data_IF_085609431347
#
_entry.id   IF_085609431347
#
_cell.length_a   1.000
_cell.length_b   1.000
_cell.length_c   1.000
_cell.angle_alpha   90.00
_cell.angle_beta   90.00
_cell.angle_gamma   90.00
#
_symmetry.space_group_name_H-M   'P 1'
#
loop_
_entity.id
_entity.type
_entity.pdbx_description
1 polymer ?
#
# COMPACT_ATOMS: atom_id res chain seq x y z
N UNK A 1 -20.26 -24.67 -9.20
CA UNK A 1 -19.69 -24.95 -8.53
C UNK A 1 -19.96 -25.45 -6.78
N UNK A 2 -21.80 -24.95 -7.06
CA UNK A 2 -22.12 -25.52 -5.33
C UNK A 2 -22.81 -26.93 -5.72
N UNK A 3 -22.20 -27.65 -6.26
CA UNK A 3 -22.80 -28.87 -6.53
C UNK A 3 -20.81 -30.03 -6.18
N UNK A 4 -19.78 -29.71 -5.95
CA UNK A 4 -18.92 -29.57 -5.65
C UNK A 4 -18.02 -29.50 -4.41
N UNK A 5 -18.78 -28.42 -3.62
CA UNK A 5 -18.74 -27.83 -2.34
C UNK A 5 -19.00 -28.94 -0.90
N UNK A 6 -18.50 -28.76 -0.20
CA UNK A 6 -19.10 -29.15 1.68
C UNK A 6 -19.62 -28.28 1.87
N UNK A 7 -20.97 -28.39 2.17
CA UNK A 7 -22.17 -27.64 2.49
C UNK A 7 -23.01 -28.00 3.79
N UNK A 8 -23.40 -27.22 3.97
CA UNK A 8 -24.06 -26.89 5.79
C UNK A 8 -25.72 -27.41 5.47
N UNK A 9 -25.84 -28.35 5.75
CA UNK A 9 -27.43 -28.01 4.86
C UNK A 9 -28.05 -28.36 6.49
N UNK A 10 -29.02 -26.78 6.52
CA UNK A 10 -29.74 -26.43 7.64
C UNK A 10 -30.90 -27.65 8.24
N UNK A 11 -30.49 -28.01 9.39
CA UNK A 11 -31.58 -28.50 10.15
C UNK A 11 -33.09 -27.98 9.88
N UNK A 12 -33.92 -28.89 9.25
CA UNK A 12 -35.63 -28.76 8.46
C UNK A 12 -36.42 -28.76 10.36
N UNK A 13 -35.60 -28.77 11.47
CA UNK A 13 -36.20 -28.76 13.00
C UNK A 13 -35.64 -27.86 13.43
N UNK A 14 -35.81 -27.36 14.58
CA UNK A 14 -35.03 -26.89 15.49
C UNK A 14 -34.15 -27.60 16.60
N UNK A 15 -34.61 -28.60 16.63
CA UNK A 15 -33.96 -29.38 17.31
C UNK A 15 -32.86 -30.53 17.15
N UNK A 16 -32.51 -30.30 15.55
CA UNK A 16 -31.46 -31.30 15.05
C UNK A 16 -30.87 -30.27 14.49
N UNK A 17 -29.25 -31.37 14.35
CA UNK A 17 -27.69 -30.38 14.40
C UNK A 17 -28.01 -29.96 12.73
N UNK A 18 -27.13 -29.45 12.61
CA UNK A 18 -27.01 -29.28 11.11
C UNK A 18 -25.97 -30.35 10.70
N UNK A 19 -25.95 -30.96 9.10
CA UNK A 19 -25.89 -31.99 8.18
C UNK A 19 -25.15 -31.70 7.46
N UNK A 20 -23.49 -32.12 7.50
CA UNK A 20 -22.39 -31.41 6.37
C UNK A 20 -22.64 -32.80 5.21
N UNK A 21 -22.82 -32.56 4.04
CA UNK A 21 -22.61 -32.90 2.87
C UNK A 21 -21.64 -32.91 2.28
N UNK A 22 -20.46 -33.50 1.83
CA UNK A 22 -20.09 -33.19 0.52
C UNK A 22 -19.52 -33.66 -0.39
N UNK A 23 -20.44 -33.05 -1.23
CA UNK A 23 -20.33 -33.11 -2.50
C UNK A 23 -19.50 -34.02 -3.78
N UNK A 24 -18.01 -33.56 -3.13
CA UNK A 24 -17.14 -34.04 -4.24
C UNK A 24 -16.71 -35.13 -3.47
N UNK A 25 -16.90 -35.72 -2.13
CA UNK A 25 -16.80 -37.05 -1.94
C UNK A 25 -17.12 -37.89 -2.31
N UNK A 26 -18.56 -37.80 -2.64
CA UNK A 26 -19.71 -38.23 -3.09
C UNK A 26 -19.80 -38.12 -4.91
N UNK A 27 -18.82 -37.58 -5.62
CA UNK A 27 -18.43 -38.02 -6.09
C UNK A 27 -17.38 -38.68 -6.97
N UNK A 28 -16.18 -38.56 -5.72
CA UNK A 28 -15.02 -39.46 -5.67
C UNK A 28 -15.38 -41.01 -5.77
N UNK A 29 -16.64 -41.30 -4.87
CA UNK A 29 -17.22 -42.39 -4.33
C UNK A 29 -17.79 -42.92 -5.23
N UNK A 30 -18.42 -42.43 -6.68
CA UNK A 30 -19.08 -42.58 -7.96
C UNK A 30 -17.99 -43.30 -9.09
N UNK A 31 -17.04 -42.98 -8.77
CA UNK A 31 -15.90 -43.29 -10.11
C UNK A 31 -14.71 -43.99 -9.75
N UNK A 32 -14.38 -45.42 -10.27
CA UNK A 32 -13.25 -45.66 -10.15
C UNK A 32 -11.95 -45.42 -10.64
N UNK A 33 -11.61 -44.37 -11.50
CA UNK A 33 -10.45 -43.78 -12.07
C UNK A 33 -10.49 -42.48 -11.59
N UNK A 34 -9.28 -41.90 -11.86
CA UNK A 34 -8.78 -40.69 -11.07
C UNK A 34 -9.39 -39.60 -12.23
N UNK A 35 -8.58 -39.64 -13.58
CA UNK A 35 -9.07 -38.71 -14.76
C UNK A 35 -11.14 -39.04 -15.12
N UNK A 36 -11.31 -39.52 -14.77
CA UNK A 36 -13.40 -39.69 -14.83
C UNK A 36 -13.87 -38.71 -13.69
N UNK A 37 -12.91 -38.57 -12.73
CA UNK A 37 -13.53 -37.59 -11.77
C UNK A 37 -12.88 -36.47 -11.77
N UNK A 38 -11.44 -36.24 -12.86
CA UNK A 38 -10.89 -34.19 -13.01
C UNK A 38 -12.14 -34.60 -14.36
N UNK A 39 -12.67 -34.94 -15.19
CA UNK A 39 -13.28 -35.00 -16.48
C UNK A 39 -14.66 -34.55 -16.36
N UNK A 40 -15.34 -34.79 -14.99
CA UNK A 40 -16.71 -34.71 -14.78
C UNK A 40 -16.41 -33.29 -13.54
N UNK A 41 -15.24 -33.13 -12.86
CA UNK A 41 -15.19 -31.92 -12.22
C UNK A 41 -15.14 -30.94 -13.07
N UNK A 42 -14.38 -30.65 -14.56
CA UNK A 42 -13.82 -29.74 -15.17
C UNK A 42 -15.42 -29.59 -16.35
N UNK A 43 -15.92 -30.59 -16.43
CA UNK A 43 -17.27 -30.34 -17.43
C UNK A 43 -18.30 -29.39 -15.83
N UNK A 44 -18.52 -29.88 -14.91
CA UNK A 44 -19.23 -28.80 -13.91
C UNK A 44 -18.40 -27.56 -13.59
N UNK A 45 -17.33 -27.23 -13.76
CA UNK A 45 -16.91 -26.03 -13.70
C UNK A 45 -17.45 -24.97 -14.94
N UNK A 46 -17.52 -25.18 -16.03
CA UNK A 46 -17.90 -24.56 -17.18
C UNK A 46 -17.33 -23.36 -17.58
N UNK A 47 -15.71 -24.03 -17.75
CA UNK A 47 -14.74 -23.16 -17.73
C UNK A 47 -15.23 -21.58 -18.90
N UNK A 48 -15.72 -22.07 -20.23
CA UNK A 48 -15.66 -21.34 -21.57
C UNK A 48 -17.04 -21.00 -21.30
N UNK A 49 -17.78 -21.17 -21.05
CA UNK A 49 -18.99 -20.06 -20.43
C UNK A 49 -18.50 -19.13 -19.45
N UNK A 50 -17.41 -19.15 -18.41
CA UNK A 50 -17.46 -18.25 -17.87
C UNK A 50 -16.25 -16.87 -17.76
N UNK A 51 -16.57 -16.42 -18.88
CA UNK A 51 -15.06 -15.53 -19.25
C UNK A 51 -15.41 -13.79 -18.83
N UNK A 52 -16.86 -13.54 -18.62
CA UNK A 52 -17.21 -11.96 -18.60
C UNK A 52 -16.46 -11.91 -17.16
N UNK A 53 -16.04 -10.35 -16.88
CA UNK A 53 -15.02 -9.69 -16.52
C UNK A 53 -15.50 -8.44 -15.64
N UNK A 54 -16.68 -7.99 -16.40
CA UNK A 54 -17.91 -6.64 -16.27
C UNK A 54 -18.99 -7.38 -15.71
N UNK A 55 -19.49 -6.35 -14.99
CA UNK A 55 -21.11 -6.09 -14.72
C UNK A 55 -21.34 -4.30 -14.91
N UNK A 56 -22.89 -4.42 -15.18
CA UNK A 56 -23.11 -2.97 -15.77
C UNK A 56 -24.49 -3.09 -15.17
N UNK A 57 -24.50 -1.92 -13.99
CA UNK A 57 -25.80 -1.73 -13.34
C UNK A 57 -26.70 -0.55 -14.39
N UNK A 58 -27.94 -1.38 -14.61
CA UNK A 58 -28.99 -0.05 -15.13
C UNK A 58 -29.48 0.71 -14.26
N UNK A 59 -29.84 1.71 -14.68
CA UNK A 59 -30.48 3.02 -14.18
C UNK A 59 -32.05 2.50 -13.54
N UNK A 60 -32.49 1.72 -14.33
CA UNK A 60 -34.03 0.87 -14.49
C UNK A 60 -34.00 -0.26 -13.50
N UNK A 61 -32.60 -0.50 -12.55
CA UNK A 61 -32.45 -1.79 -11.74
C UNK A 61 -33.44 -1.85 -10.59
N UNK A 62 -34.52 -2.22 -10.13
CA UNK A 62 -34.90 -2.11 -9.17
C UNK A 62 -34.06 -2.66 -8.16
N UNK A 63 -34.33 -2.23 -6.96
CA UNK A 63 -33.51 -3.26 -5.74
C UNK A 63 -32.00 -3.02 -6.36
N UNK A 64 -31.55 -1.86 -6.83
CA UNK A 64 -29.97 -2.45 -7.37
C UNK A 64 -29.22 -2.08 -6.67
N UNK A 65 -28.96 -2.12 -5.03
CA UNK A 65 -27.79 -2.52 -4.24
C UNK A 65 -27.88 -3.90 -3.92
N UNK A 66 -29.32 -4.32 -3.70
CA UNK A 66 -29.56 -5.86 -3.53
C UNK A 66 -29.27 -6.39 -4.95
N UNK A 67 -29.43 -6.24 -5.54
CA UNK A 67 -29.01 -6.68 -6.67
C UNK A 67 -27.73 -6.94 -6.96
N UNK A 68 -27.17 -6.13 -6.73
CA UNK A 68 -24.96 -5.71 -6.87
C UNK A 68 -25.19 -6.77 -5.66
N UNK A 69 -25.43 -6.62 -4.26
CA UNK A 69 -25.08 -7.55 -3.56
C UNK A 69 -25.11 -9.31 -3.78
N UNK A 70 -26.24 -9.67 -3.85
CA UNK A 70 -26.36 -10.87 -4.65
C UNK A 70 -25.46 -11.38 -5.68
N UNK A 71 -25.39 -10.47 -6.72
CA UNK A 71 -24.30 -10.74 -7.98
C UNK A 71 -23.14 -11.29 -7.57
N UNK A 72 -22.58 -9.86 -6.79
CA UNK A 72 -21.32 -9.70 -6.48
C UNK A 72 -20.82 -11.26 -5.39
N UNK A 73 -21.61 -11.46 -4.45
CA UNK A 73 -21.73 -12.75 -3.44
C UNK A 73 -21.66 -14.19 -4.07
N UNK A 74 -22.13 -14.29 -5.01
CA UNK A 74 -22.29 -15.48 -6.28
C UNK A 74 -20.81 -15.50 -6.89
N UNK A 75 -20.36 -14.43 -7.12
CA UNK A 75 -19.09 -14.37 -7.69
C UNK A 75 -17.88 -14.84 -6.88
N UNK A 76 -18.23 -14.71 -5.83
CA UNK A 76 -16.71 -14.31 -4.47
C UNK A 76 -17.26 -16.41 -4.00
N UNK A 77 -18.19 -16.37 -4.52
CA UNK A 77 -18.64 -17.58 -3.90
C UNK A 77 -18.74 -18.37 -5.43
N UNK A 78 -18.16 -18.49 -6.40
CA UNK A 78 -18.08 -18.84 -7.34
C UNK A 78 -19.04 -19.96 -8.32
N UNK A 79 -20.05 -19.19 -8.02
CA UNK A 79 -21.80 -19.45 -8.28
C UNK A 79 -22.37 -18.33 -9.74
N UNK A 80 -21.62 -17.88 -9.79
CA UNK A 80 -22.15 -17.29 -11.03
C UNK A 80 -22.13 -17.35 -12.28
N UNK A 81 -22.55 -17.77 -13.23
CA UNK A 81 -22.82 -18.44 -14.50
C UNK A 81 -21.94 -18.23 -15.05
N UNK A 82 -21.32 -16.66 -14.93
CA UNK A 82 -20.95 -16.27 -16.12
C UNK A 82 -19.15 -15.73 -16.06
N UNK A 83 -18.75 -15.93 -14.35
CA UNK A 83 -17.87 -15.36 -14.34
C UNK A 83 -17.30 -16.41 -13.31
N UNK A 84 -15.70 -16.29 -13.72
CA UNK A 84 -15.07 -17.45 -13.16
C UNK A 84 -14.22 -16.86 -11.94
N UNK A 85 -13.11 -17.08 -11.85
CA UNK A 85 -12.15 -16.31 -11.02
C UNK A 85 -11.49 -15.27 -11.35
N UNK A 86 -11.54 -14.50 -12.30
CA UNK A 86 -10.59 -13.57 -13.16
C UNK A 86 -9.99 -12.75 -11.73
N UNK A 87 -9.00 -12.01 -12.46
CA UNK A 87 -7.95 -11.07 -11.61
C UNK A 87 -8.50 -10.05 -10.94
N UNK A 88 -9.36 -9.51 -12.33
CA UNK A 88 -10.26 -8.19 -11.49
C UNK A 88 -12.02 -8.21 -12.06
N UNK A 89 -12.80 -7.82 -11.37
CA UNK A 89 -14.26 -7.54 -11.88
C UNK A 89 -13.88 -6.32 -11.54
N UNK A 90 -15.05 -5.62 -13.04
CA UNK A 90 -15.25 -4.00 -13.06
C UNK A 90 -16.75 -4.07 -13.13
N UNK A 91 -16.81 -3.43 -11.84
CA UNK A 91 -18.80 -3.24 -11.56
C UNK A 91 -18.96 -1.84 -11.89
N UNK A 92 -19.88 -1.28 -13.12
CA UNK A 92 -19.82 -0.38 -14.06
C UNK A 92 -21.23 0.00 -13.13
N UNK A 93 -21.54 1.37 -12.39
CA UNK A 93 -22.31 1.65 -11.97
C UNK A 93 -23.06 3.04 -12.57
N UNK A 94 -24.06 3.47 -12.60
CA UNK A 94 -25.24 5.06 -12.41
C UNK A 94 -24.34 5.87 -11.56
N UNK A 95 -24.11 7.30 -12.35
CA UNK A 95 -23.37 8.22 -11.10
C UNK A 95 -24.22 8.53 -10.07
N UNK A 96 -25.54 8.39 -9.85
CA UNK A 96 -26.52 8.30 -9.21
C UNK A 96 -26.34 7.07 -7.71
N UNK A 97 -25.96 6.39 -8.07
CA UNK A 97 -25.58 5.16 -7.36
C UNK A 97 -24.59 4.98 -6.12
N UNK A 98 -23.31 6.18 -6.58
CA UNK A 98 -22.91 6.79 -5.41
C UNK A 98 -22.86 8.60 -5.17
N UNK A 99 -24.06 7.83 -4.36
CA UNK A 99 -24.43 9.37 -4.17
C UNK A 99 -23.32 10.59 -3.38
N UNK A 100 -24.26 11.67 -3.48
CA UNK A 100 -23.40 13.00 -2.80
C UNK A 100 -22.16 13.57 -3.13
N UNK A 101 -21.32 12.95 -3.84
CA UNK A 101 -19.78 13.43 -4.14
C UNK A 101 -19.98 14.54 -5.62
N UNK A 102 -19.20 15.53 -5.57
CA UNK A 102 -18.78 16.37 -6.60
C UNK A 102 -17.72 15.95 -7.68
N UNK A 103 -17.10 14.63 -7.46
CA UNK A 103 -16.30 13.58 -8.56
C UNK A 103 -16.21 12.37 -8.39
N UNK A 104 -15.55 12.50 -10.20
CA UNK A 104 -16.09 11.29 -10.15
C UNK A 104 -14.74 9.91 -10.15
N UNK A 105 -15.55 9.53 -8.96
CA UNK A 105 -14.59 8.29 -8.05
C UNK A 105 -14.71 6.69 -8.82
N UNK A 106 -13.90 6.05 -8.01
CA UNK A 106 -13.80 4.57 -8.86
C UNK A 106 -13.63 4.06 -7.28
N UNK A 107 -13.97 3.12 -7.03
CA UNK A 107 -13.91 2.10 -5.15
C UNK A 107 -13.18 0.98 -6.15
N UNK A 108 -12.12 0.72 -5.01
CA UNK A 108 -11.41 -0.11 -5.54
C UNK A 108 -11.12 -1.40 -4.34
N UNK A 109 -12.30 -2.22 -4.57
CA UNK A 109 -12.71 -3.92 -3.33
C UNK A 109 -11.17 -4.27 -3.64
N UNK A 110 -10.52 -4.56 -2.38
CA UNK A 110 -9.18 -5.44 -2.70
C UNK A 110 -9.27 -6.98 -2.16
N UNK A 111 -8.88 -7.72 -2.48
CA UNK A 111 -9.15 -8.92 -1.47
C UNK A 111 -8.30 -8.70 -0.41
N UNK A 112 -8.97 -9.45 0.57
CA UNK A 112 -8.35 -9.14 2.10
C UNK A 112 -6.52 -9.64 2.24
N UNK A 113 -5.80 -9.03 3.26
CA UNK A 113 -4.63 -9.19 3.14
C UNK A 113 -4.45 -11.08 4.38
N UNK A 114 -4.22 -11.58 3.88
CA UNK A 114 -3.84 -12.59 4.72
C UNK A 114 -2.04 -13.21 4.49
N UNK A 115 -1.72 -12.48 5.32
CA UNK A 115 -0.15 -12.71 5.61
C UNK A 115 0.81 -11.72 5.28
N UNK A 116 0.67 -11.40 4.21
CA UNK A 116 2.11 -10.25 3.43
C UNK A 116 1.16 -9.40 2.88
N UNK A 117 1.88 -7.43 3.64
CA UNK A 117 0.98 -6.74 3.64
C UNK A 117 1.63 -6.07 2.28
N UNK A 118 3.07 -6.33 2.25
CA UNK A 118 3.79 -6.34 0.63
C UNK A 118 3.44 -6.31 -0.03
N UNK A 119 2.29 -6.58 -0.58
CA UNK A 119 1.85 -6.89 -2.00
C UNK A 119 1.73 -5.93 -3.31
N UNK A 120 1.81 -5.89 -4.26
CA UNK A 120 2.57 -5.19 -5.35
C UNK A 120 0.74 -4.39 -5.69
N UNK A 121 -0.45 -4.68 -5.36
CA UNK A 121 -1.70 -4.36 -6.24
C UNK A 121 -2.32 -3.58 -5.01
N UNK A 122 -1.54 -3.37 -3.91
CA UNK A 122 -2.13 -3.11 -2.71
C UNK A 122 -1.17 -1.81 -2.56
N UNK A 123 0.85 -1.83 -2.65
CA UNK A 123 1.35 -0.62 -2.22
C UNK A 123 0.95 0.13 -3.77
N UNK A 124 0.70 -0.29 -5.16
CA UNK A 124 0.26 0.58 -5.79
C UNK A 124 -0.86 1.74 -5.99
N UNK A 125 -1.80 1.23 -5.21
CA UNK A 125 -2.51 2.15 -4.72
C UNK A 125 -2.58 2.76 -3.10
N UNK A 126 -1.23 2.45 -2.57
CA UNK A 126 -1.20 3.42 -1.33
C UNK A 126 -0.43 4.47 -1.72
N UNK A 127 0.45 4.36 -3.33
CA UNK A 127 1.64 4.74 -3.22
C UNK A 127 1.01 6.12 -4.29
N UNK A 128 -0.33 5.46 -5.01
CA UNK A 128 -1.04 6.63 -6.07
C UNK A 128 -1.54 7.98 -4.96
N UNK A 129 -0.89 9.41 -5.69
CA UNK A 129 -1.10 10.70 -5.08
C UNK A 129 -2.68 10.84 -5.33
N UNK A 130 -3.28 9.81 -6.15
CA UNK A 130 -4.56 10.68 -6.41
C UNK A 130 -6.01 9.63 -5.62
N UNK A 131 -5.40 8.72 -4.89
CA UNK A 131 -6.21 7.23 -3.99
C UNK A 131 -6.10 7.99 -2.74
N UNK A 132 -7.11 8.16 -1.89
CA UNK A 132 -7.95 7.62 -0.44
C UNK A 132 -7.65 6.13 -0.13
N UNK A 133 -6.68 5.47 0.50
CA UNK A 133 -6.95 3.85 1.10
C UNK A 133 -7.56 3.95 2.63
N UNK A 134 -8.37 3.13 2.61
CA UNK A 134 -9.30 3.06 3.47
C UNK A 134 -9.06 1.60 4.55
N UNK A 135 -7.91 1.08 5.33
CA UNK A 135 -7.81 0.37 6.32
C UNK A 135 -8.81 -0.02 7.13
N UNK A 136 -9.72 -1.03 6.77
CA UNK A 136 -11.08 -1.56 7.79
C UNK A 136 -10.63 -2.70 8.43
N UNK A 137 -10.64 -2.70 9.83
CA UNK A 137 -10.52 -3.34 11.09
C UNK A 137 -11.63 -3.54 11.63
N UNK A 138 -12.05 -4.84 12.27
CA UNK A 138 -13.09 -4.76 13.83
C UNK A 138 -12.54 -4.25 14.69
N UNK A 139 -13.89 -3.90 15.49
CA UNK A 139 -13.72 -2.93 16.87
C UNK A 139 -13.13 -3.55 17.78
N UNK A 140 -13.38 -4.92 18.07
CA UNK A 140 -12.85 -5.88 18.84
C UNK A 140 -10.80 -5.55 18.87
N UNK A 141 -10.36 -5.28 17.21
CA UNK A 141 -9.39 -6.00 17.43
C UNK A 141 -8.89 -4.60 16.79
N UNK A 142 -9.12 -3.01 16.81
CA UNK A 142 -8.76 -1.75 16.02
C UNK A 142 -7.48 -1.52 17.09
N UNK A 143 -6.64 -0.95 16.39
CA UNK A 143 -6.41 -0.77 14.71
C UNK A 143 -6.26 -2.30 13.97
N UNK A 144 -5.72 -3.50 14.39
CA UNK A 144 -5.81 -4.45 14.07
C UNK A 144 -4.17 -4.64 13.22
N UNK A 145 -3.64 -5.73 13.73
CA UNK A 145 -2.26 -6.09 13.30
C UNK A 145 -2.08 -6.04 11.83
N UNK A 146 -2.71 -6.04 10.55
CA UNK A 146 -2.98 -5.91 9.24
C UNK A 146 -2.25 -4.10 9.18
N UNK A 147 -3.64 -3.30 9.33
CA UNK A 147 -3.55 -1.67 9.30
C UNK A 147 -2.02 -1.18 9.76
N UNK A 148 -1.65 -1.47 11.00
CA UNK A 148 -0.60 -1.57 12.04
C UNK A 148 0.56 -1.60 10.80
N UNK A 149 0.69 -2.85 10.56
CA UNK A 149 1.50 -3.54 9.64
C UNK A 149 1.69 -2.35 8.16
N UNK A 150 0.92 -2.23 7.66
CA UNK A 150 0.72 -1.32 6.44
C UNK A 150 1.09 0.12 6.37
N UNK A 151 0.80 0.58 7.79
CA UNK A 151 1.06 1.84 8.42
C UNK A 151 2.36 2.34 8.71
N UNK A 152 3.08 0.86 9.58
CA UNK A 152 4.53 0.81 9.56
C UNK A 152 5.72 0.77 8.34
N UNK A 153 4.66 -0.24 7.40
CA UNK A 153 5.67 -0.06 5.94
C UNK A 153 5.58 1.10 5.48
N UNK A 154 3.96 1.63 5.20
CA UNK A 154 4.24 3.00 4.47
C UNK A 154 5.00 3.78 4.90
N UNK A 155 5.35 4.23 6.28
CA UNK A 155 6.30 4.75 6.99
C UNK A 155 7.70 4.56 6.54
N UNK A 156 7.91 3.22 6.94
CA UNK A 156 9.60 3.10 6.49
C UNK A 156 9.94 3.25 5.29
N UNK A 157 9.25 2.62 4.49
CA UNK A 157 9.75 3.10 3.52
C UNK A 157 9.58 4.65 2.45
N UNK A 158 9.06 5.92 3.36
CA UNK A 158 9.19 7.18 3.14
C UNK A 158 8.01 7.28 2.42
N UNK A 159 6.73 6.97 1.98
CA UNK A 159 5.71 7.17 1.46
C UNK A 159 5.02 8.14 1.99
N UNK A 160 4.55 9.46 1.23
CA UNK A 160 3.66 10.80 1.91
C UNK A 160 2.32 10.12 1.64
N UNK A 161 1.64 9.15 1.62
CA UNK A 161 0.70 8.78 2.11
C UNK A 161 -0.23 9.55 3.16
N UNK A 162 0.66 8.77 4.23
CA UNK A 162 0.84 9.55 6.20
C UNK A 162 0.54 10.56 6.22
N UNK A 163 1.43 11.88 5.05
CA UNK A 163 1.72 13.06 6.12
C UNK A 163 0.60 13.86 4.90
N UNK A 164 0.10 13.45 3.84
CA UNK A 164 -0.89 13.53 2.98
C UNK A 164 -2.45 13.35 3.45
N UNK A 165 -2.34 12.42 4.74
CA UNK A 165 -3.91 11.88 5.31
C UNK A 165 -4.47 11.08 4.07
N UNK A 166 -3.39 10.50 3.07
CA UNK A 166 -4.49 9.12 2.19
C UNK A 166 -4.65 8.28 2.78
N UNK A 167 -4.15 8.07 3.80
CA UNK A 167 -4.76 6.84 4.77
C UNK A 167 -5.76 6.68 5.86
N UNK A 168 -6.33 5.97 5.63
CA UNK A 168 -7.49 6.29 7.01
C UNK A 168 -7.96 5.09 7.66
N UNK A 169 -8.29 5.44 8.89
CA UNK A 169 -8.76 3.84 9.16
C UNK A 169 -10.39 3.83 9.82
N UNK A 170 -11.06 2.57 9.23
CA UNK A 170 -12.59 2.47 9.13
C UNK A 170 -12.65 1.41 9.96
N UNK A 171 -13.52 1.63 11.33
CA UNK A 171 -13.33 0.48 12.65
C UNK A 171 -14.87 0.19 12.33
N UNK A 172 -15.05 -1.02 12.28
CA UNK A 172 -16.40 -1.51 11.68
C UNK A 172 -17.12 -2.43 13.12
N UNK A 173 -17.47 -1.88 13.82
CA UNK A 173 -18.41 -2.36 14.98
C UNK A 173 -19.84 -3.41 14.85
N UNK A 174 -19.52 -4.00 15.43
CA UNK A 174 -20.69 -5.41 15.55
C UNK A 174 -21.65 -5.24 16.96
N UNK A 175 -23.22 -5.37 16.56
CA UNK A 175 -24.60 -5.66 17.62
C UNK A 175 -24.07 -4.39 18.43
N UNK A 176 -23.78 -4.81 19.47
CA UNK A 176 -23.03 -4.12 21.10
C UNK A 176 -21.83 -3.96 21.42
N UNK A 177 -21.06 -4.28 20.71
CA UNK A 177 -19.43 -4.14 20.96
C UNK A 177 -18.78 -2.83 21.25
N UNK A 178 -19.19 -1.59 20.76
CA UNK A 178 -18.90 -0.75 21.78
C UNK A 178 -19.69 -0.10 22.50
N UNK A 179 -20.99 -0.65 23.48
CA UNK A 179 -21.35 -0.11 24.55
C UNK A 179 -20.94 -2.18 25.89
N UNK A 180 -19.24 -2.58 25.10
CA UNK A 180 -18.45 -3.59 26.27
C UNK A 180 -17.76 -2.81 26.54
N UNK A 181 -17.12 -1.83 25.43
CA UNK A 181 -15.64 -1.69 25.54
C UNK A 181 -15.50 -1.33 26.81
N UNK A 182 -14.38 -1.33 27.98
CA UNK A 182 -13.82 -1.17 29.06
C UNK A 182 -12.80 -0.19 29.58
N UNK A 183 -13.51 1.42 29.32
CA UNK A 183 -12.35 2.02 29.93
C UNK A 183 -11.41 1.90 30.96
N UNK A 184 -10.14 3.17 31.03
CA UNK A 184 -9.32 2.68 32.36
C UNK A 184 -9.52 2.82 34.00
N UNK A 185 -10.91 3.43 33.76
CA UNK A 185 -11.55 2.93 35.10
C UNK A 185 -12.31 1.90 35.36
N UNK A 186 -12.38 1.30 34.24
CA UNK A 186 -13.24 -0.22 34.64
C UNK A 186 -14.46 -0.15 34.35
N UNK A 187 -15.18 1.66 34.32
CA UNK A 187 -16.33 1.71 33.46
C UNK A 187 -16.84 1.46 31.69
N UNK A 188 -18.12 0.63 31.96
CA UNK A 188 -18.35 0.69 30.18
C UNK A 188 -19.23 1.89 29.90
N UNK A 189 -19.01 2.37 28.33
CA UNK A 189 -19.85 3.74 28.14
C UNK A 189 -21.29 3.32 28.23
N UNK A 190 -21.78 4.82 28.13
CA UNK A 190 -23.27 5.14 28.50
C UNK A 190 -23.50 4.60 26.79
N UNK A 191 -23.11 4.58 26.03
CA UNK A 191 -23.80 4.71 24.54
C UNK A 191 -22.87 4.28 23.70
N UNK A 192 -22.66 4.48 22.08
CA UNK A 192 -22.44 3.79 21.79
C UNK A 192 -20.92 5.22 20.93
N UNK A 193 -21.51 6.18 20.88
CA UNK A 193 -20.64 7.59 20.53
C UNK A 193 -19.46 7.12 21.73
N UNK A 194 -19.69 7.52 22.80
CA UNK A 194 -18.87 7.42 24.15
C UNK A 194 -17.80 6.42 23.71
N UNK A 195 -18.70 5.05 23.16
CA UNK A 195 -17.94 3.17 22.73
C UNK A 195 -16.79 3.83 21.80
N UNK A 196 -17.12 4.53 20.95
CA UNK A 196 -15.99 5.03 19.81
C UNK A 196 -15.47 5.92 20.62
N UNK A 197 -15.81 6.62 21.09
CA UNK A 197 -14.18 7.67 21.45
C UNK A 197 -13.14 6.80 22.64
N UNK A 198 -14.13 5.99 23.32
CA UNK A 198 -12.93 5.20 24.43
C UNK A 198 -12.15 4.54 22.91
N UNK A 199 -12.54 3.87 22.06
CA UNK A 199 -11.97 2.98 21.49
C UNK A 199 -10.87 3.28 20.61
N UNK A 200 -11.22 4.81 20.17
CA UNK A 200 -10.51 5.86 19.30
C UNK A 200 -8.97 6.40 20.08
N UNK A 201 -9.58 6.74 21.40
CA UNK A 201 -8.69 6.95 22.83
C UNK A 201 -7.32 6.30 22.29
N UNK A 202 -7.91 4.20 22.62
CA UNK A 202 -7.49 3.48 22.76
C UNK A 202 -5.82 3.19 21.47
N UNK A 203 -6.97 3.55 20.18
CA UNK A 203 -6.25 3.48 18.66
C UNK A 203 -5.04 4.90 18.75
N UNK A 204 -5.06 5.53 19.30
CA UNK A 204 -4.30 6.50 19.22
C UNK A 204 -2.97 6.69 20.54
N UNK A 205 -3.38 5.44 21.52
CA UNK A 205 -2.29 5.66 22.30
C UNK A 205 -1.20 4.27 21.81
N UNK A 206 -2.02 3.36 20.97
CA UNK A 206 -1.27 2.57 20.53
C UNK A 206 -0.77 2.91 19.11
N UNK A 207 -0.70 4.20 18.90
CA UNK A 207 0.22 4.82 17.67
C UNK A 207 0.84 5.68 18.35
N UNK A 208 0.96 6.35 19.09
CA UNK A 208 1.94 6.59 19.84
C UNK A 208 2.53 5.82 20.46
N UNK A 209 2.12 4.69 21.17
CA UNK A 209 3.28 3.91 21.90
C UNK A 209 3.81 3.42 20.40
N UNK A 210 3.65 3.37 19.65
CA UNK A 210 4.60 1.85 18.18
C UNK A 210 5.27 3.42 17.18
N UNK A 211 5.37 4.65 18.07
CA UNK A 211 6.35 5.67 17.30
C UNK A 211 5.44 6.41 15.53
N UNK A 212 3.98 5.22 15.48
CA UNK A 212 3.90 5.47 14.48
C UNK A 212 2.39 7.35 14.29
N UNK A 213 2.56 7.76 13.30
CA UNK A 213 1.77 9.24 13.01
C UNK A 213 0.43 8.64 12.95
N UNK A 214 -0.65 9.47 13.90
CA UNK A 214 -2.04 9.47 13.81
C UNK A 214 -2.58 9.73 12.26
N UNK A 215 -3.70 8.66 11.99
CA UNK A 215 -3.89 8.81 10.91
C UNK A 215 -5.67 9.19 10.94
N UNK A 216 -6.36 9.85 9.93
CA UNK A 216 -7.89 9.82 9.90
C UNK A 216 -8.63 8.41 10.60
N UNK A 217 -9.39 8.43 11.84
CA UNK A 217 -9.89 7.06 12.00
C UNK A 217 -11.99 7.67 12.04
N UNK A 218 -12.20 6.51 11.67
CA UNK A 218 -14.00 6.50 11.99
C UNK A 218 -14.35 5.40 11.97
N UNK A 219 -15.64 5.31 12.44
CA UNK A 219 -16.41 4.05 12.90
C UNK A 219 -17.55 3.90 11.85
N UNK A 220 -17.92 2.45 11.82
CA UNK A 220 -19.34 2.46 11.15
C UNK A 220 -20.04 0.97 11.20
N UNK A 221 -21.12 1.04 11.76
CA UNK A 221 -22.00 -0.19 12.34
C UNK A 221 -23.05 -0.21 11.32
N UNK A 222 -23.01 -1.16 10.34
CA UNK A 222 -24.03 -1.74 9.41
C UNK A 222 -25.52 -1.45 9.96
N UNK A 223 -26.11 -0.83 9.41
CA UNK A 223 -27.66 -0.99 10.10
C UNK A 223 -27.91 -0.43 11.40
N UNK A 224 -26.82 0.22 11.80
CA UNK A 224 -27.34 1.18 13.30
C UNK A 224 -27.08 2.43 12.97
N UNK A 225 -26.17 2.81 11.96
CA UNK A 225 -25.12 4.05 11.59
C UNK A 225 -25.86 4.57 10.75
N UNK A 226 -25.42 5.80 10.29
CA UNK A 226 -26.15 6.78 8.77
C UNK A 226 -25.08 6.61 7.84
N UNK A 227 -25.10 5.51 6.79
CA UNK A 227 -23.84 5.62 5.92
C UNK A 227 -23.70 6.80 5.21
N UNK A 228 -24.67 7.77 5.19
CA UNK A 228 -24.07 9.23 4.68
C UNK A 228 -23.09 9.83 5.67
N UNK A 229 -22.81 9.67 6.70
CA UNK A 229 -21.67 10.56 8.04
C UNK A 229 -20.42 9.99 7.25
N UNK A 230 -20.28 8.53 7.18
CA UNK A 230 -18.60 7.95 6.67
C UNK A 230 -18.64 8.67 4.98
N UNK A 231 -19.92 8.63 4.50
CA UNK A 231 -19.34 9.39 2.82
C UNK A 231 -19.01 10.62 2.75
N UNK A 232 -19.63 11.81 3.61
CA UNK A 232 -19.35 13.11 4.01
C UNK A 232 -17.76 12.69 4.29
N UNK A 233 -17.01 11.71 5.43
CA UNK A 233 -15.82 11.85 6.12
C UNK A 233 -14.75 11.34 4.65
N UNK A 234 -15.56 9.92 4.10
CA UNK A 234 -14.06 10.35 3.27
C UNK A 234 -14.23 10.96 1.76
N UNK A 235 -15.55 11.97 0.72
CA UNK A 235 -15.61 13.11 0.35
C UNK A 235 -14.39 14.07 0.68
N UNK A 236 -14.89 14.15 1.96
CA UNK A 236 -13.46 15.32 2.74
C UNK A 236 -12.19 14.96 2.32
N UNK A 237 -12.08 13.43 2.74
CA UNK A 237 -10.54 13.31 2.17
C UNK A 237 -10.13 13.69 0.32
N UNK A 238 -11.19 13.61 -0.15
CA UNK A 238 -11.27 13.82 -1.75
C UNK A 238 -10.43 15.16 -1.69
N UNK A 239 -11.36 16.14 -1.44
CA UNK A 239 -11.47 17.41 -1.37
C UNK A 239 -10.05 17.88 -0.67
N UNK A 240 -9.90 17.28 0.58
CA UNK A 240 -8.37 17.90 0.82
C UNK A 240 -6.98 17.35 0.10
N UNK A 241 -6.87 16.26 -0.36
CA UNK A 241 -6.41 16.21 -1.54
C UNK A 241 -6.08 17.33 -2.58
N UNK A 242 -7.35 17.29 -3.27
CA UNK A 242 -7.41 17.85 -4.24
C UNK A 242 -7.17 19.27 -4.08
N UNK A 243 -8.04 19.88 -3.04
CA UNK A 243 -7.62 21.10 -2.72
C UNK A 243 -5.85 21.69 -2.56
N UNK A 244 -5.04 20.64 -1.86
CA UNK A 244 -3.47 21.01 -1.66
C UNK A 244 -3.22 20.94 -3.16
N UNK A 245 -3.27 20.11 -4.22
CA UNK A 245 -2.72 20.40 -5.37
C UNK A 245 -3.35 21.55 -6.03
N UNK A 246 -4.58 22.23 -5.86
CA UNK A 246 -5.04 23.37 -6.24
C UNK A 246 -4.09 24.32 -6.21
N UNK A 247 -3.94 24.47 -4.58
CA UNK A 247 -3.30 25.66 -3.84
C UNK A 247 -1.91 25.15 -4.55
N UNK A 248 -1.35 24.07 -4.84
CA UNK A 248 0.22 23.97 -4.74
C UNK A 248 0.32 25.05 -6.46
N UNK A 249 -0.36 24.68 -7.39
CA UNK A 249 -0.82 24.86 -9.17
C UNK A 249 -1.01 26.47 -8.89
N UNK A 250 -1.87 27.19 -7.82
CA UNK A 250 -1.86 28.66 -7.54
C UNK A 250 -0.84 29.16 -6.89
N UNK A 251 0.02 28.50 -6.39
CA UNK A 251 1.67 29.38 -5.84
C UNK A 251 2.49 28.76 -7.45
N UNK A 252 3.04 28.08 -7.55
CA UNK A 252 3.48 28.16 -9.35
C UNK A 252 3.34 28.80 -10.24
N UNK A 253 2.18 29.51 -10.23
CA UNK A 253 1.48 30.72 -11.14
C UNK A 253 2.12 31.44 -10.55
N UNK A 254 1.48 31.95 -9.00
CA UNK A 254 1.95 33.32 -9.04
C UNK A 254 3.39 33.65 -8.60
N UNK A 255 4.13 32.31 -8.27
CA UNK A 255 5.73 32.63 -8.72
C UNK A 255 5.99 33.06 -9.61
N UNK A 256 5.63 32.18 -11.30
CA UNK A 256 5.80 32.32 -12.47
C UNK A 256 5.55 34.01 -12.83
N UNK A 257 4.32 34.32 -12.43
CA UNK A 257 3.97 35.65 -12.52
C UNK A 257 5.08 36.93 -11.64
N UNK A 258 5.26 36.52 -10.66
CA UNK A 258 6.00 37.52 -9.64
C UNK A 258 7.78 37.80 -10.30
N UNK A 259 7.94 36.54 -11.63
CA UNK A 259 9.65 36.49 -11.54
C UNK A 259 9.23 37.55 -12.77
N UNK A 260 8.11 37.54 -13.58
CA UNK A 260 7.70 38.18 -15.22
C UNK A 260 7.54 39.82 -14.09
N UNK A 261 7.23 40.21 -13.20
CA UNK A 261 6.91 41.56 -13.04
C UNK A 261 8.06 43.01 -12.10
N UNK A 262 8.76 41.81 -11.36
CA UNK A 262 10.01 42.56 -10.71
C UNK A 262 10.88 42.77 -11.49
N UNK A 263 11.07 44.57 -10.99
CA UNK A 263 12.25 45.29 -11.47
C UNK A 263 13.41 45.68 -10.79
N UNK A 264 13.50 44.78 -9.54
CA UNK A 264 14.82 44.82 -8.74
C UNK A 264 15.76 44.02 -8.48
N UNK A 265 15.98 44.14 -10.10
CA UNK A 265 16.97 42.60 -10.66
C UNK A 265 18.40 42.73 -9.73
N UNK A 266 19.55 43.27 -9.03
CA UNK A 266 20.30 43.88 -8.53
C UNK A 266 20.03 43.27 -7.16
N UNK A 267 19.76 43.02 -6.41
CA UNK A 267 18.99 42.80 -5.05
C UNK A 267 18.68 41.50 -5.00
N UNK A 268 18.12 41.05 -6.18
CA UNK A 268 17.51 39.69 -6.26
C UNK A 268 18.52 38.95 -6.67
N UNK A 269 19.67 39.81 -7.91
CA UNK A 269 20.72 38.91 -8.32
C UNK A 269 21.48 38.13 -7.73
N UNK A 270 22.07 39.40 -6.46
CA UNK A 270 22.91 38.47 -5.54
C UNK A 270 22.54 37.68 -4.76
N UNK A 271 21.12 37.81 -3.96
CA UNK A 271 20.73 36.68 -3.04
C UNK A 271 20.59 35.40 -4.24
N UNK A 272 20.21 35.17 -5.36
CA UNK A 272 20.15 34.02 -6.50
C UNK A 272 21.62 33.28 -6.32
N UNK A 273 22.58 34.23 -6.35
CA UNK A 273 24.05 33.88 -6.17
C UNK A 273 24.45 33.29 -5.22
N UNK A 274 24.21 33.72 -3.68
CA UNK A 274 24.16 32.89 -2.29
C UNK A 274 23.42 31.30 -2.45
N UNK A 275 22.23 31.86 -2.99
CA UNK A 275 21.17 30.62 -3.02
C UNK A 275 22.07 29.44 -3.63
N UNK A 276 22.24 30.15 -5.00
CA UNK A 276 23.87 28.47 -5.65
C UNK A 276 23.93 28.55 -4.73
N UNK A 277 25.63 29.03 -4.76
CA UNK A 277 26.67 28.62 -3.68
C UNK A 277 26.10 27.70 -2.85
N UNK A 278 25.15 28.34 -1.88
CA UNK A 278 25.05 27.31 -0.79
C UNK A 278 24.18 26.04 -0.96
N UNK A 279 23.11 26.20 -2.36
CA UNK A 279 22.75 24.67 -2.62
C UNK A 279 24.03 23.84 -3.54
N UNK A 280 24.54 24.55 -3.83
CA UNK A 280 25.83 23.98 -4.78
C UNK A 280 26.46 23.02 -3.65
N UNK A 281 26.76 23.82 -2.90
CA UNK A 281 27.89 23.25 -1.64
C UNK A 281 27.63 22.01 -0.67
N UNK A 282 25.85 22.17 -1.05
CA UNK A 282 24.83 21.09 -0.40
C UNK A 282 24.98 19.59 -0.76
N UNK A 283 24.53 20.11 -2.04
CA UNK A 283 24.71 18.94 -3.07
C UNK A 283 25.52 18.20 -3.16
N UNK A 284 27.17 19.59 -3.16
CA UNK A 284 28.45 18.65 -3.53
C UNK A 284 28.87 17.98 -1.52
N UNK A 285 28.29 18.39 -0.71
CA UNK A 285 28.55 17.83 0.21
C UNK A 285 28.15 16.11 0.70
N UNK A 286 26.77 16.24 -0.01
CA UNK A 286 26.19 15.11 -0.15
C UNK A 286 26.10 14.22 -1.63
N UNK A 287 26.55 14.49 -2.02
CA UNK A 287 27.07 13.54 -3.28
C UNK A 287 27.15 12.07 -2.93
N UNK A 288 27.84 11.77 -2.12
CA UNK A 288 28.46 10.38 -1.90
C UNK A 288 26.45 9.98 -0.96
N UNK A 289 26.54 9.15 -1.14
CA UNK A 289 25.32 8.02 -0.52
C UNK A 289 25.96 7.45 0.04
N UNK A 290 25.43 7.91 1.98
CA UNK A 290 25.91 7.17 3.08
C UNK A 290 25.54 5.62 2.55
N UNK A 291 26.30 5.01 3.49
CA UNK A 291 26.33 3.29 3.28
C UNK A 291 25.16 2.39 4.06
N UNK A 292 25.15 1.14 3.06
CA UNK A 292 24.15 0.23 3.36
C UNK A 292 24.32 -0.16 4.72
N UNK A 293 22.78 0.72 5.97
CA UNK A 293 22.54 0.30 6.92
C UNK A 293 22.04 -1.14 7.29
N UNK A 294 20.75 -1.48 6.54
CA UNK A 294 19.53 -2.58 6.98
C UNK A 294 20.36 -3.32 5.20
N UNK A 295 20.33 -4.37 5.17
CA UNK A 295 20.67 -5.45 3.50
C UNK A 295 18.88 -5.66 3.32
N UNK A 296 19.06 -5.70 2.28
CA UNK A 296 17.23 -5.59 1.18
C UNK A 296 16.57 -6.99 1.51
N UNK A 297 17.51 -8.20 2.22
CA UNK A 297 17.22 -9.28 2.13
C UNK A 297 16.66 -9.34 3.59
N UNK A 298 16.66 -8.70 4.89
CA UNK A 298 16.44 -8.95 6.16
C UNK A 298 14.95 -8.49 6.34
N UNK A 299 14.41 -7.57 4.89
CA UNK A 299 12.71 -7.20 5.13
C UNK A 299 12.38 -8.34 4.26
N UNK A 300 12.64 -9.50 3.33
CA UNK A 300 12.29 -10.53 2.73
C UNK A 300 12.42 -11.37 4.25
N UNK A 301 12.86 -11.72 4.47
CA UNK A 301 12.91 -12.66 6.02
C UNK A 301 12.15 -12.25 6.65
N UNK A 302 11.83 -11.05 7.64
CA UNK A 302 10.52 -10.12 8.27
C UNK A 302 9.49 -10.97 7.49
N UNK A 303 9.10 -10.57 6.01
CA UNK A 303 7.88 -10.83 5.35
C UNK A 303 7.79 -12.72 5.10
N UNK A 304 9.02 -13.37 4.75
CA UNK A 304 8.32 -14.85 5.61
C UNK A 304 7.99 -15.30 6.40
N UNK A 305 8.37 -15.00 7.83
CA UNK A 305 8.13 -15.69 8.69
C UNK A 305 6.67 -14.96 8.96
N UNK A 306 6.38 -13.74 8.65
CA UNK A 306 4.53 -13.74 8.93
C UNK A 306 4.10 -14.30 8.14
N UNK A 307 4.18 -14.34 6.62
CA UNK A 307 3.38 -14.62 5.52
C UNK A 307 2.52 -16.68 6.01
N UNK A 308 1.35 -16.36 5.40
CA UNK A 308 0.86 -18.06 5.39
C UNK A 308 1.92 -18.67 4.67
N UNK A 309 2.21 -20.45 5.05
CA UNK A 309 3.05 -21.04 4.73
C UNK A 309 2.49 -21.57 3.24
N UNK A 310 1.41 -21.29 2.93
CA UNK A 310 0.87 -22.02 1.68
C UNK A 310 0.59 -21.22 0.61
N UNK A 311 1.22 -19.49 0.74
CA UNK A 311 1.42 -18.77 0.07
C UNK A 311 3.05 -18.49 0.26
N UNK A 312 3.97 -18.65 0.55
CA UNK A 312 5.19 -18.91 0.68
C UNK A 312 5.32 -20.40 -0.19
N UNK A 313 5.11 -21.50 0.06
CA UNK A 313 5.17 -22.32 -0.53
C UNK A 313 4.70 -22.55 -2.57
N UNK A 314 3.78 -21.60 -2.49
CA UNK A 314 3.11 -21.27 -3.96
C UNK A 314 4.20 -19.89 -4.56
N UNK A 315 4.38 -19.62 -4.04
CA UNK A 315 5.88 -18.37 -4.26
C UNK A 315 7.15 -19.29 -4.92
N UNK A 316 7.43 -20.23 -3.50
CA UNK A 316 8.51 -21.25 -3.79
C UNK A 316 8.61 -21.85 -5.19
N UNK A 317 7.24 -22.36 -5.63
CA UNK A 317 7.32 -23.51 -6.87
C UNK A 317 6.93 -22.74 -7.87
N UNK A 318 7.17 -21.35 -7.81
CA UNK A 318 7.11 -20.84 -9.24
C UNK A 318 8.28 -19.38 -8.83
N UNK A 319 9.38 -19.71 -8.13
CA UNK A 319 10.22 -19.34 -7.93
C UNK A 319 10.57 -17.75 -7.58
N UNK A 320 9.44 -17.62 -6.90
CA UNK A 320 9.06 -15.94 -5.80
C UNK A 320 8.04 -15.36 -6.84
N UNK A 321 7.75 -15.45 -8.13
CA UNK A 321 6.63 -15.26 -8.92
C UNK A 321 5.40 -15.61 -8.77
N UNK A 322 5.00 -14.96 -7.09
CA UNK A 322 3.43 -15.50 -6.71
C UNK A 322 3.06 -13.83 -6.10
N UNK A 323 2.05 -13.23 -6.15
CA UNK A 323 1.23 -12.28 -6.01
C UNK A 323 1.00 -11.92 -4.47
N UNK A 324 0.89 -13.14 -4.11
CA UNK A 324 0.96 -13.15 -2.12
C UNK A 324 2.48 -13.51 -1.60
N UNK A 325 3.13 -13.62 -1.88
CA UNK A 325 4.29 -13.56 -1.53
C UNK A 325 5.05 -13.09 -2.41
N UNK A 326 5.37 -12.16 -3.11
CA UNK A 326 6.48 -11.75 -4.37
C UNK A 326 7.83 -11.21 -4.53
N UNK A 327 8.61 -12.25 -3.56
CA UNK A 327 10.28 -11.98 -3.74
C UNK A 327 11.18 -10.90 -3.83
N UNK A 328 10.75 -10.76 -5.59
CA UNK A 328 11.76 -9.58 -6.18
C UNK A 328 11.30 -8.09 -5.49
N UNK A 329 9.55 -8.13 -5.70
CA UNK A 329 9.05 -7.01 -4.96
C UNK A 329 9.70 -6.53 -3.28
N UNK A 330 9.45 -7.97 -2.38
CA UNK A 330 9.39 -7.41 -1.31
C UNK A 330 10.86 -6.63 -1.48
N UNK A 331 12.29 -7.70 -2.13
CA UNK A 331 13.59 -7.43 -1.85
C UNK A 331 13.86 -5.79 -2.27
N UNK A 332 12.71 -5.78 -3.22
CA UNK A 332 12.55 -4.20 -4.42
C UNK A 332 12.19 -3.15 -3.24
N UNK A 333 11.62 -3.43 -2.14
CA UNK A 333 10.83 -2.82 -1.02
C UNK A 333 12.03 -2.33 0.11
N UNK A 334 12.65 -3.64 1.06
CA UNK A 334 13.58 -3.55 1.07
C UNK A 334 14.83 -3.09 1.02
N UNK A 335 15.61 -2.52 -0.06
CA UNK A 335 16.46 -1.85 -0.86
C UNK A 335 15.63 0.15 -0.45
N UNK A 336 14.16 0.10 -0.62
CA UNK A 336 13.75 1.77 -0.33
C UNK A 336 14.05 2.02 0.74
N UNK A 337 12.99 0.54 1.78
CA UNK A 337 13.59 0.88 3.00
C UNK A 337 14.40 1.45 3.80
N UNK A 338 16.01 0.42 3.61
CA UNK A 338 17.13 0.94 3.55
C UNK A 338 17.69 2.40 3.43
N UNK A 339 17.32 2.70 1.50
CA UNK A 339 17.62 3.87 1.44
C UNK A 339 16.78 5.35 1.94
N UNK A 340 15.98 4.97 2.11
CA UNK A 340 15.17 6.00 3.39
C UNK A 340 15.91 6.25 4.26
N UNK A 341 15.96 5.29 5.06
CA UNK A 341 16.83 5.25 6.44
C UNK A 341 18.06 6.22 6.25
N UNK A 342 18.96 5.67 5.47
CA UNK A 342 20.22 6.19 5.72
C UNK A 342 20.31 7.93 4.67
N UNK A 343 19.10 7.90 4.28
CA UNK A 343 18.92 9.70 3.41
C UNK A 343 18.25 10.44 4.41
N UNK A 344 17.48 9.57 5.52
CA UNK A 344 16.61 10.72 5.90
C UNK A 344 17.23 12.07 6.56
N UNK A 345 18.71 12.03 7.19
CA UNK A 345 19.03 13.03 7.99
C UNK A 345 19.48 14.04 7.13
N UNK A 346 20.11 13.58 5.67
CA UNK A 346 20.40 14.48 4.50
C UNK A 346 19.28 15.55 4.21
N UNK A 347 18.02 14.94 3.88
CA UNK A 347 17.10 15.71 3.44
C UNK A 347 16.68 16.56 4.80
N UNK A 348 16.63 16.30 5.61
CA UNK A 348 16.65 17.29 6.79
C UNK A 348 17.50 18.20 6.82
N UNK A 349 18.71 17.76 6.53
CA UNK A 349 19.81 18.99 6.21
C UNK A 349 19.24 20.12 5.05
N UNK A 350 19.24 19.49 4.03
CA UNK A 350 18.70 20.09 3.04
C UNK A 350 17.84 20.95 3.21
N UNK A 351 16.70 20.78 3.89
CA UNK A 351 15.35 21.05 4.45
C UNK A 351 15.79 22.82 5.65
N UNK A 352 16.63 22.49 6.18
CA UNK A 352 17.45 23.55 6.89
C UNK A 352 18.06 24.25 6.59
N UNK A 353 18.94 24.55 5.17
CA UNK A 353 19.85 24.97 4.74
C UNK A 353 18.45 25.76 3.55
N UNK A 354 17.37 25.48 3.28
CA UNK A 354 16.70 26.17 2.22
C UNK A 354 15.45 26.90 3.12
N UNK A 355 15.33 26.68 4.25
CA UNK A 355 14.45 27.67 5.53
C UNK A 355 15.48 28.59 5.98
N UNK A 356 17.03 28.36 6.30
CA UNK A 356 18.05 28.94 6.81
C UNK A 356 18.06 30.30 5.24
N UNK A 357 17.96 30.09 3.90
CA UNK A 357 18.45 31.05 3.28
C UNK A 357 17.01 31.59 2.87
N UNK A 358 15.43 31.09 3.26
CA UNK A 358 14.67 31.50 3.09
C UNK A 358 14.27 32.96 4.57
N UNK A 359 14.84 32.49 5.93
CA UNK A 359 14.74 33.28 6.85
C UNK A 359 15.81 34.58 6.26
N UNK A 360 16.88 34.26 6.19
CA UNK A 360 18.18 35.72 5.43
C UNK A 360 17.21 36.44 4.06
N UNK A 361 16.61 35.63 3.31
CA UNK A 361 15.77 36.38 2.40
C UNK A 361 14.40 36.88 2.01
N UNK A 362 13.97 36.90 3.47
CA UNK A 362 12.45 37.26 3.67
C UNK A 362 12.10 38.41 3.36
N UNK A 363 12.75 39.07 3.27
CA UNK A 363 12.49 40.66 2.58
C UNK A 363 12.23 40.75 1.14
N UNK A 364 12.42 39.58 0.42
CA UNK A 364 12.78 39.24 -0.67
C UNK A 364 11.21 38.57 -1.52
N UNK A 365 10.05 39.01 -1.47
CA UNK A 365 8.73 37.99 -1.74
C UNK A 365 8.93 36.99 -2.39
N UNK A 366 9.80 37.16 -3.96
CA UNK A 366 10.51 36.07 -5.10
C UNK A 366 11.31 35.50 -5.17
N UNK A 367 12.24 35.68 -3.98
CA UNK A 367 12.99 34.98 -3.43
C UNK A 367 12.94 34.06 -2.48
N UNK A 368 12.11 34.32 -1.19
CA UNK A 368 11.45 33.36 -0.69
C UNK A 368 10.21 32.39 -1.13
N UNK A 369 9.22 32.86 -2.21
CA UNK A 369 8.30 31.86 -3.09
C UNK A 369 9.01 30.95 -3.73
N UNK A 370 10.44 31.72 -4.38
CA UNK A 370 11.41 30.42 -5.44
C UNK A 370 11.51 29.44 -4.32
N UNK A 371 11.94 29.60 -3.11
CA UNK A 371 12.82 28.33 -1.75
C UNK A 371 11.53 27.19 -1.00
N UNK A 372 10.20 28.21 -1.64
CA UNK A 372 9.28 27.29 -0.89
C UNK A 372 9.00 26.48 -2.30
N UNK A 373 8.92 26.98 -3.63
CA UNK A 373 8.70 26.14 -4.26
C UNK A 373 9.97 24.59 -4.47
N UNK A 374 11.16 25.31 -4.34
CA UNK A 374 12.21 24.29 -4.06
C UNK A 374 12.12 23.31 -3.06
N UNK A 375 11.91 24.04 -1.82
CA UNK A 375 11.10 22.66 -0.64
C UNK A 375 10.14 21.38 -1.45
N UNK A 376 9.49 22.11 -1.89
CA UNK A 376 7.83 21.54 -2.61
C UNK A 376 8.55 20.47 -3.33
N UNK A 377 9.83 20.73 -4.42
CA UNK A 377 10.23 19.95 -5.63
C UNK A 377 11.05 18.84 -5.38
N UNK A 378 11.78 19.35 -4.10
CA UNK A 378 12.88 18.18 -3.19
C UNK A 378 11.83 17.79 -2.57
N UNK A 379 10.89 17.58 -2.29
CA UNK A 379 10.20 16.36 -1.60
C UNK A 379 9.33 15.81 -2.42
N UNK A 380 9.10 16.20 -3.80
CA UNK A 380 9.16 15.39 -4.49
C UNK A 380 10.02 14.78 -5.94
N UNK A 381 11.18 14.90 -6.00
CA UNK A 381 12.58 14.27 -6.27
C UNK A 381 12.95 13.16 -5.10
N UNK A 382 12.40 13.48 -3.93
CA UNK A 382 12.50 12.73 -2.59
C UNK A 382 11.98 11.06 -3.09
N UNK A 383 10.50 11.57 -3.23
CA UNK A 383 9.60 10.29 -3.78
C UNK A 383 9.81 9.74 -4.87
N UNK A 384 10.26 9.96 -6.12
CA UNK A 384 10.51 9.99 -7.59
C UNK A 384 11.77 8.77 -7.07
N UNK A 385 12.55 9.29 -6.50
CA UNK A 385 14.07 8.61 -5.78
C UNK A 385 13.88 7.35 -5.35
N UNK A 386 12.83 7.52 -4.33
CA UNK A 386 12.63 5.81 -3.15
C UNK A 386 11.56 5.19 -4.26
N UNK A 387 10.71 5.96 -5.29
CA UNK A 387 9.55 4.89 -6.07
C UNK A 387 11.07 3.94 -6.95
N UNK A 388 11.84 4.76 -7.35
CA UNK A 388 12.29 4.13 -8.63
C UNK A 388 13.67 3.01 -7.93
N UNK A 389 14.02 3.88 -7.07
CA UNK A 389 15.30 3.01 -6.04
C UNK A 389 14.19 1.64 -5.96
N UNK A 390 13.01 1.43 -5.35
CA UNK A 390 12.30 0.42 -5.18
C UNK A 390 12.25 -0.79 -6.52
N UNK A 391 12.43 -0.31 -7.55
CA UNK A 391 11.87 -0.55 -8.92
C UNK A 391 13.27 -1.06 -9.28
N UNK A 392 14.35 -0.69 -9.32
CA UNK A 392 15.93 -0.91 -9.89
C UNK A 392 16.39 -2.22 -8.63
N UNK A 393 16.15 -2.02 -7.33
CA UNK A 393 16.32 -3.51 -6.68
C UNK A 393 15.36 -4.52 -7.05
N UNK A 394 14.07 -4.25 -7.05
CA UNK A 394 12.81 -5.49 -8.15
C UNK A 394 14.00 -6.08 -8.87
N UNK A 395 13.74 -5.38 -10.00
CA UNK A 395 14.83 -5.68 -11.39
C UNK A 395 16.14 -6.07 -11.54
N UNK A 396 16.92 -5.78 -10.87
CA UNK A 396 18.40 -6.02 -10.53
C UNK A 396 18.63 -7.45 -9.59
N UNK A 397 17.01 -7.81 -8.89
CA UNK A 397 17.36 -9.01 -8.03
C UNK A 397 16.87 -10.34 -8.70
N UNK A 398 15.72 -9.75 -9.65
CA UNK A 398 15.14 -10.34 -10.10
C UNK A 398 15.80 -11.88 -11.10
N UNK A 399 16.51 -11.42 -11.65
CA UNK A 399 17.26 -12.61 -12.61
C UNK A 399 17.97 -13.10 -12.00
N UNK A 400 18.72 -12.96 -11.02
CA UNK A 400 19.54 -13.69 -9.51
C UNK A 400 18.47 -14.57 -9.52
N UNK A 401 17.66 -14.46 -8.92
CA UNK A 401 16.28 -15.20 -8.50
C UNK A 401 16.18 -16.37 -8.84
N UNK A 402 15.58 -16.10 -10.33
CA UNK A 402 15.32 -17.15 -11.25
C UNK A 402 16.66 -18.20 -11.39
N UNK A 403 17.86 -17.67 -11.44
CA UNK A 403 19.07 -19.08 -11.42
C UNK A 403 19.19 -19.19 -10.49
N UNK A 404 18.57 -18.85 -8.94
CA UNK A 404 18.59 -19.62 -8.09
C UNK A 404 18.07 -20.82 -7.99
N UNK A 405 18.12 -21.80 -8.38
CA UNK A 405 17.56 -23.20 -8.44
C UNK A 405 18.10 -24.04 -7.13
N UNK A 406 19.20 -24.08 -6.69
CA UNK A 406 18.86 -24.91 -5.42
C UNK A 406 18.80 -23.96 -3.88
N UNK A 407 18.72 -22.89 -4.34
CA UNK A 407 17.98 -22.26 -3.20
C UNK A 407 16.55 -22.34 -3.07
N UNK A 408 15.95 -22.47 -3.91
CA UNK A 408 14.37 -22.48 -4.22
C UNK A 408 13.99 -24.46 -4.27
N UNK A 409 15.09 -25.30 -4.36
CA UNK A 409 14.89 -26.67 -4.11
C UNK A 409 15.06 -26.82 -2.92
N UNK A 410 16.01 -26.38 -2.04
CA UNK A 410 16.01 -26.43 -0.85
C UNK A 410 14.48 -26.29 0.20
N UNK A 411 14.10 -25.07 -0.77
CA UNK A 411 12.85 -24.63 -0.01
C UNK A 411 11.57 -25.07 -0.42
N UNK A 412 11.57 -25.68 -1.63
CA UNK A 412 10.75 -27.19 -1.92
C UNK A 412 10.56 -28.26 -0.82
N UNK A 413 11.73 -28.53 -0.97
CA UNK A 413 12.17 -29.97 -0.16
C UNK A 413 11.74 -29.95 1.17
N UNK A 414 11.52 -29.16 1.67
CA UNK A 414 11.40 -28.28 3.61
C UNK A 414 9.38 -28.44 3.26
N UNK A 415 9.16 -28.40 2.20
CA UNK A 415 7.59 -28.31 2.30
C UNK A 415 7.03 -29.73 2.84
N UNK A 416 5.83 -29.53 3.50
CA UNK A 416 5.53 -31.14 4.01
C UNK A 416 6.58 -31.59 5.12
N UNK A 417 7.06 -31.56 5.58
CA UNK A 417 8.83 -32.09 6.74
C UNK A 417 8.15 -31.75 7.76
N UNK A 418 6.67 -31.10 8.36
CA UNK A 418 6.33 -30.71 9.64
C UNK A 418 6.25 -29.56 10.07
N UNK A 419 6.59 -28.96 11.19
CA UNK A 419 6.23 -27.92 11.37
C UNK A 419 6.85 -26.54 11.31
N UNK A 420 7.40 -25.34 11.07
CA UNK A 420 8.22 -24.72 10.80
C UNK A 420 8.58 -24.15 10.09
N UNK A 421 8.20 -24.80 8.52
CA UNK A 421 8.01 -24.60 7.27
C UNK A 421 8.81 -22.69 6.82
N UNK A 422 7.83 -21.68 7.34
CA UNK A 422 8.39 -20.03 7.25
C UNK A 422 9.63 -19.73 8.10
N UNK A 423 10.00 -20.63 8.94
CA UNK A 423 11.23 -20.24 10.03
C UNK A 423 12.22 -20.45 8.84
N UNK A 424 12.23 -21.92 8.54
CA UNK A 424 13.38 -22.69 7.83
C UNK A 424 13.75 -21.98 6.64
N UNK A 425 12.35 -21.24 5.99
CA UNK A 425 12.35 -21.05 4.42
C UNK A 425 13.31 -19.50 4.35
N UNK A 426 12.72 -18.89 5.87
CA UNK A 426 13.58 -17.72 6.30
C UNK A 426 14.93 -18.09 6.69
N UNK A 427 15.36 -18.50 6.92
CA UNK A 427 16.51 -19.16 7.16
C UNK A 427 17.30 -19.56 6.19
N UNK A 428 16.74 -20.03 4.72
CA UNK A 428 17.78 -20.08 3.81
C UNK A 428 17.69 -19.21 2.96
N UNK A 429 16.39 -18.10 2.91
CA UNK A 429 16.69 -17.09 2.14
C UNK A 429 17.88 -15.92 3.34
N UNK A 430 17.78 -16.02 4.65
CA UNK A 430 19.20 -15.41 5.11
C UNK A 430 20.76 -15.79 4.25
N UNK A 431 20.59 -17.26 4.57
CA UNK A 431 21.95 -17.93 4.31
C UNK A 431 22.46 -17.53 2.98
N UNK A 432 21.46 -17.43 1.68
CA UNK A 432 21.29 -17.64 0.37
C UNK A 432 21.97 -15.82 -0.02
N UNK A 433 21.35 -14.90 0.70
CA UNK A 433 22.04 -13.17 1.07
C UNK A 433 23.11 -13.31 1.39
N UNK A 434 23.68 -14.19 2.48
CA UNK A 434 25.01 -13.69 3.46
C UNK A 434 26.23 -14.53 2.59
N UNK A 435 25.88 -15.38 2.19
CA UNK A 435 26.79 -16.55 1.93
C UNK A 435 27.19 -17.08 -0.42
N UNK A 436 26.32 -16.18 -0.65
CA UNK A 436 26.10 -17.01 -2.19
C UNK A 436 26.48 -15.46 -3.13
N UNK A 437 27.81 -16.00 -3.93
CA UNK A 437 28.24 -15.00 -4.53
C UNK A 437 27.58 -14.55 -5.63
N UNK A 438 26.28 -15.05 -5.65
CA UNK A 438 25.35 -13.91 -7.09
C UNK A 438 24.59 -13.41 -6.43
N UNK A 439 24.22 -13.59 -4.98
CA UNK A 439 23.87 -12.89 -4.05
C UNK A 439 24.38 -11.43 -4.25
N UNK A 440 25.99 -11.54 -3.39
CA UNK A 440 26.14 -10.22 -3.46
C UNK A 440 26.68 -9.77 -4.47
N UNK A 441 26.77 -10.35 -5.53
CA UNK A 441 26.73 -9.86 -7.08
C UNK A 441 25.95 -8.71 -7.41
N UNK A 442 24.24 -9.42 -7.03
CA UNK A 442 23.55 -8.79 -7.42
C UNK A 442 23.07 -7.13 -6.50
N UNK A 443 23.56 -7.33 -5.50
CA UNK A 443 23.48 -6.47 -4.02
C UNK A 443 24.24 -5.92 -4.39
N UNK A 444 25.32 -5.41 -4.82
CA UNK A 444 26.42 -4.72 -5.77
C UNK A 444 26.00 -3.40 -6.99
N UNK A 445 25.51 -4.60 -7.78
CA UNK A 445 25.00 -3.99 -9.30
C UNK A 445 23.68 -3.18 -8.55
N UNK A 446 22.67 -3.27 -7.19
CA UNK A 446 21.60 -2.64 -6.36
C UNK A 446 22.39 -1.13 -5.97
N UNK A 447 23.30 -1.55 -5.49
CA UNK A 447 23.85 0.05 -4.69
C UNK A 447 24.63 0.69 -6.00
N UNK A 448 25.05 0.26 -7.12
CA UNK A 448 25.55 0.97 -8.30
C UNK A 448 24.28 1.83 -8.96
N UNK A 449 23.21 1.20 -8.87
CA UNK A 449 22.51 1.53 -9.64
C UNK A 449 21.81 2.77 -8.84
N UNK A 450 21.20 2.03 -7.31
CA UNK A 450 21.00 3.53 -6.59
C UNK A 450 22.18 4.48 -6.67
N UNK A 451 23.27 4.34 -6.04
CA UNK A 451 24.08 5.94 -6.26
C UNK A 451 24.31 6.69 -7.27
N UNK A 452 23.45 5.89 -8.61
CA UNK A 452 23.01 6.63 -9.73
C UNK A 452 21.96 7.04 -9.91
N UNK A 453 20.67 6.66 -9.36
CA UNK A 453 19.79 7.37 -9.36
C UNK A 453 19.60 8.52 -8.27
N UNK A 454 20.56 8.40 -7.27
CA UNK A 454 20.88 9.39 -6.07
C UNK A 454 21.68 10.69 -6.68
N UNK A 455 22.56 10.27 -7.84
CA UNK A 455 23.12 11.79 -8.50
C UNK A 455 22.09 12.29 -9.73
N UNK A 456 21.33 11.72 -10.18
CA UNK A 456 20.20 12.30 -11.05
C UNK A 456 19.38 12.64 -10.58
N UNK A 457 18.77 12.15 -9.73
CA UNK A 457 17.07 12.46 -8.95
C UNK A 457 17.20 13.69 -7.89
N UNK A 458 18.67 13.55 -7.02
CA UNK A 458 18.54 14.23 -6.03
C UNK A 458 19.90 15.68 -6.22
N UNK A 459 20.94 14.76 -6.45
CA UNK A 459 21.98 15.78 -6.78
C UNK A 459 22.25 16.93 -7.86
N UNK A 460 21.70 16.09 -9.52
CA UNK A 460 21.74 16.83 -10.82
C UNK A 460 20.43 18.03 -10.72
N UNK A 461 19.44 17.63 -10.01
CA UNK A 461 18.33 18.61 -10.18
C UNK A 461 18.59 19.82 -8.68
N UNK A 462 19.07 19.44 -7.61
CA UNK A 462 19.29 20.48 -6.86
C UNK A 462 20.63 21.22 -7.50
N UNK A 463 21.28 21.00 -8.40
CA UNK A 463 22.36 21.96 -8.63
C UNK A 463 22.29 22.61 -9.76
N UNK A 464 20.90 21.98 -10.59
CA UNK A 464 20.46 22.40 -11.71
C UNK A 464 19.49 23.87 -11.12
N UNK A 465 18.93 23.53 -9.82
CA UNK A 465 17.52 24.45 -9.84
C UNK A 465 18.57 25.58 -9.11
N UNK A 466 19.21 25.15 -8.87
CA UNK A 466 20.63 26.43 -8.56
C UNK A 466 21.02 27.13 -9.56
N UNK A 467 21.47 26.89 -10.70
CA UNK A 467 22.12 27.49 -11.56
C UNK A 467 20.95 28.59 -12.29
N UNK A 468 21.16 29.89 -12.02
CA UNK A 468 20.68 31.22 -12.41
C UNK A 468 21.79 31.16 -13.84
N UNK A 469 21.45 30.62 -15.10
CA UNK A 469 22.03 31.34 -16.45
C UNK A 469 21.98 32.41 -16.63
N UNK A 470 23.39 33.38 -16.33
CA UNK A 470 23.45 34.57 -16.75
C UNK A 470 22.96 34.52 -18.17
N UNK A 471 22.13 34.46 -18.71
CA UNK A 471 22.17 34.47 -20.06
C UNK A 471 20.91 36.08 -20.48
N UNK A 472 21.83 37.18 -21.03
CA UNK A 472 21.24 38.44 -21.19
C UNK A 472 20.86 39.56 -20.35
#
# INVERSE_FOLDING_TARGET
MADLRRVIVRAKKPSEKPTTVDHLKNLIDKFDDVDAVIGEVMARMKLESRTETQMILSQDTEGSMEWLSSNISKINYGQHPKFSVPHRITVLLPLEALRETPFLISVIDTKGVEGTTQRPDLMAQIEDPRTVTVLCCKFSDAPGGVPLSIIRETLDAGSDALASERLCLLVLPRNDEALKIVNDSGVTPADTAEGYTVREAQIEQQFATDGLPSIPINFFQVGSDEPEDVWHWLTSRIEAIRAAKVERIKRHVAAAHNLITNADIAKTREARRTIADTIAKAAERFRALPNVVRPAHLNLVTEAKKTHQNSIAASVNRKGNWDNFPVAHILGQGVRIDVNLRTRDTFVRIDEAIEGLKDDFSHLGDVAQFLDNLKDDVEEWRKDFLTRVALAGRNLFSPYLSEATEMWEKCEKRYGGGAGYRIDVSGIFQEQFESDAGAMTASQKVESQVAAIWEQIIIDPLQSASSFDDEE
#
